data_IF_775055218083
#
_entry.id   IF_775055218083
#
_cell.length_a   1.000
_cell.length_b   1.000
_cell.length_c   1.000
_cell.angle_alpha   90.00
_cell.angle_beta   90.00
_cell.angle_gamma   90.00
#
_symmetry.space_group_name_H-M   'P 1'
#
loop_
_entity.id
_entity.type
_entity.pdbx_description
1 polymer ?
#
# COMPACT_ATOMS: atom_id res chain seq x y z
N UNK A 1 22.35 -12.03 -10.42
CA UNK A 1 22.01 -12.48 -9.35
C UNK A 1 20.41 -12.72 -9.30
N UNK A 2 19.38 -13.92 -9.51
CA UNK A 2 18.28 -13.64 -9.49
C UNK A 2 17.63 -13.32 -8.04
N UNK A 3 16.97 -12.60 -8.26
CA UNK A 3 16.57 -12.08 -6.81
C UNK A 3 15.27 -13.55 -7.30
N UNK A 4 15.31 -14.39 -6.55
CA UNK A 4 14.36 -15.66 -5.16
C UNK A 4 13.47 -14.71 -5.13
N UNK A 5 11.97 -14.72 -5.58
CA UNK A 5 10.78 -14.46 -4.95
C UNK A 5 10.56 -14.77 -4.02
N UNK A 6 10.68 -14.71 -2.69
CA UNK A 6 9.88 -15.25 -1.40
C UNK A 6 8.67 -16.29 -1.50
N UNK A 7 8.79 -17.74 -1.23
CA UNK A 7 7.76 -18.20 -1.28
C UNK A 7 6.00 -17.68 -1.03
N UNK A 8 4.90 -17.78 -1.39
CA UNK A 8 3.78 -17.14 -1.60
C UNK A 8 3.30 -17.59 -0.37
N UNK A 9 3.30 -16.59 1.03
CA UNK A 9 2.80 -16.66 2.12
C UNK A 9 1.49 -15.81 2.19
N UNK A 10 0.65 -15.85 3.28
CA UNK A 10 -0.88 -14.95 2.97
C UNK A 10 -0.04 -12.83 2.99
N UNK A 11 0.57 -13.21 3.93
CA UNK A 11 1.68 -12.05 4.58
C UNK A 11 2.07 -10.90 3.46
N UNK A 12 3.09 -11.68 2.80
CA UNK A 12 3.36 -11.26 1.49
C UNK A 12 2.88 -10.84 0.87
N UNK A 13 1.73 -12.04 -0.12
CA UNK A 13 0.70 -11.03 -1.15
C UNK A 13 -0.21 -10.31 -0.44
N UNK A 14 -0.64 -9.78 0.66
CA UNK A 14 -1.24 -8.79 1.68
C UNK A 14 -0.50 -7.36 1.23
N UNK A 15 0.77 -7.73 1.39
CA UNK A 15 1.76 -6.45 1.05
C UNK A 15 1.86 -6.36 -0.27
N UNK A 16 2.14 -7.39 -1.32
CA UNK A 16 2.35 -7.26 -2.50
C UNK A 16 0.67 -6.21 -2.99
N UNK A 17 0.10 -6.94 -2.74
CA UNK A 17 -1.47 -6.39 -3.07
C UNK A 17 -1.47 -4.58 -2.71
N UNK A 18 -1.13 -4.15 -1.90
CA UNK A 18 -1.17 -3.15 -1.10
C UNK A 18 -0.44 -2.42 -1.73
N UNK A 19 1.39 -2.83 -1.89
CA UNK A 19 2.35 -1.87 -2.95
C UNK A 19 1.58 -1.82 -4.26
N UNK A 20 1.11 -2.77 -4.64
CA UNK A 20 0.23 -2.44 -6.43
C UNK A 20 -0.76 -1.66 -6.25
N UNK A 21 -1.72 -1.42 -5.33
CA UNK A 21 -2.76 -0.47 -4.66
C UNK A 21 -2.29 0.72 -5.28
N UNK A 22 -1.56 1.25 -4.18
CA UNK A 22 -0.97 2.63 -4.13
C UNK A 22 -0.88 3.29 -5.12
N UNK A 23 0.02 3.05 -6.23
CA UNK A 23 0.00 3.99 -6.83
C UNK A 23 -1.45 3.31 -8.17
N UNK A 24 -2.28 3.04 -7.89
CA UNK A 24 -3.34 3.01 -8.74
C UNK A 24 -3.94 4.04 -7.78
N UNK A 25 -4.03 3.80 -6.50
CA UNK A 25 -4.65 5.15 -6.01
C UNK A 25 -4.68 6.12 -6.43
N UNK A 26 -2.74 6.77 -6.04
CA UNK A 26 -2.24 7.72 -6.07
C UNK A 26 -2.61 8.54 -7.62
N UNK A 27 -2.89 7.74 -8.67
CA UNK A 27 -2.92 8.00 -10.17
C UNK A 27 -4.38 8.58 -10.23
N UNK A 28 -5.38 7.85 -9.72
CA UNK A 28 -6.61 7.77 -9.83
C UNK A 28 -7.14 8.84 -8.87
N UNK A 29 -6.67 9.44 -7.92
CA UNK A 29 -6.76 10.85 -7.19
C UNK A 29 -6.98 12.23 -8.22
N UNK A 30 -5.13 11.98 -8.77
CA UNK A 30 -4.85 13.24 -9.27
C UNK A 30 -5.70 12.97 -11.00
N UNK A 31 -5.99 12.27 -11.60
CA UNK A 31 -6.68 12.22 -12.43
C UNK A 31 -8.32 12.48 -11.70
N UNK A 32 -8.63 12.53 -11.21
CA UNK A 32 -10.21 12.51 -10.63
C UNK A 32 -10.75 11.37 -11.25
N UNK A 33 -10.48 10.76 -11.23
CA UNK A 33 -11.32 9.24 -11.48
C UNK A 33 -11.73 7.72 -10.70
N UNK A 34 -11.00 8.46 -9.17
CA UNK A 34 -11.36 7.85 -8.37
C UNK A 34 -11.77 8.86 -7.35
N UNK A 35 -13.31 8.40 -6.43
CA UNK A 35 -13.77 9.45 -5.66
C UNK A 35 -12.66 9.31 -4.58
N UNK A 36 -12.91 10.36 -3.31
CA UNK A 36 -12.13 10.45 -2.20
C UNK A 36 -12.56 9.61 -1.26
N UNK A 37 -13.80 8.82 -1.20
CA UNK A 37 -14.44 7.76 -0.35
C UNK A 37 -14.30 5.92 -0.75
N UNK A 38 -13.75 6.53 -2.31
CA UNK A 38 -13.20 5.28 -2.42
C UNK A 38 -11.91 4.77 -2.36
N UNK A 39 -11.04 5.83 -2.65
CA UNK A 39 -9.84 5.62 -1.99
C UNK A 39 -9.24 5.73 -0.85
N UNK A 40 -10.06 6.25 0.10
CA UNK A 40 -9.90 6.26 1.87
C UNK A 40 -10.17 4.88 2.15
N UNK A 41 -11.30 4.21 1.34
CA UNK A 41 -11.03 2.69 1.74
C UNK A 41 -9.84 1.84 1.06
N UNK A 42 -9.80 2.07 0.19
CA UNK A 42 -8.48 1.01 -0.46
C UNK A 42 -7.18 1.79 0.25
N UNK A 43 -7.02 2.85 1.00
CA UNK A 43 -5.73 3.31 1.65
C UNK A 43 -5.99 2.96 2.96
N UNK A 44 -7.37 2.34 3.62
CA UNK A 44 -7.17 1.67 5.21
C UNK A 44 -7.20 0.30 4.86
N UNK A 45 -6.97 -0.60 3.41
CA UNK A 45 -6.71 -1.50 3.48
C UNK A 45 -5.26 -1.90 3.19
N UNK A 46 -4.55 -0.73 2.58
CA UNK A 46 -3.15 -1.17 2.33
C UNK A 46 -2.79 -0.45 3.85
N UNK A 47 -3.56 0.50 5.03
CA UNK A 47 -2.73 0.63 6.30
C UNK A 47 -2.65 -0.91 7.17
N UNK A 48 -4.00 -1.49 6.47
CA UNK A 48 -3.83 -2.68 7.56
C UNK A 48 -3.15 -3.90 7.40
N UNK A 49 -2.22 -3.74 6.32
CA UNK A 49 -1.22 -4.72 5.71
C UNK A 49 0.18 -4.17 6.42
N UNK A 50 0.44 -3.15 6.64
CA UNK A 50 1.52 -2.97 7.66
C UNK A 50 1.00 -2.61 8.76
N UNK A 51 -0.19 -2.66 9.73
CA UNK A 51 -0.35 -3.03 10.89
C UNK A 51 0.30 -4.34 11.60
N UNK A 52 0.64 -5.38 10.65
CA UNK A 52 0.94 -6.40 10.64
C UNK A 52 2.50 -6.69 11.11
N UNK A 53 3.37 -6.71 12.18
CA UNK A 53 4.40 -7.11 12.23
C UNK A 53 5.05 -8.21 11.78
N UNK A 54 6.48 -8.02 11.11
CA UNK A 54 7.01 -9.27 10.85
C UNK A 54 8.49 -8.94 11.06
N UNK A 55 9.32 -10.46 11.27
CA UNK A 55 10.27 -10.44 11.57
C UNK A 55 11.10 -10.99 10.52
N UNK A 56 10.60 -11.06 8.93
CA UNK A 56 11.37 -11.16 7.46
C UNK A 56 11.97 -9.70 7.32
N UNK A 57 13.15 -9.61 7.51
CA UNK A 57 13.52 -8.57 6.67
C UNK A 57 12.90 -7.51 5.17
N UNK A 58 12.74 -9.11 4.33
CA UNK A 58 12.09 -8.56 3.34
C UNK A 58 11.28 -7.80 3.59
N UNK A 59 10.10 -8.52 4.40
CA UNK A 59 8.19 -8.13 4.66
C UNK A 59 9.10 -6.72 5.49
N UNK A 60 9.25 -6.42 6.03
CA UNK A 60 9.93 -5.51 6.92
C UNK A 60 10.15 -4.30 5.78
N UNK A 61 11.29 -4.06 4.64
CA UNK A 61 10.99 -3.47 3.69
C UNK A 61 9.81 -3.45 2.57
N UNK A 62 9.11 -4.70 2.52
CA UNK A 62 7.96 -4.25 2.02
C UNK A 62 6.84 -3.36 2.62
N UNK A 63 6.97 -3.51 3.74
CA UNK A 63 5.87 -2.72 4.90
C UNK A 63 6.43 -1.05 4.93
N UNK A 64 7.31 -0.97 4.68
CA UNK A 64 7.91 0.18 4.72
C UNK A 64 7.66 0.71 3.66
N UNK A 65 8.12 0.25 2.28
CA UNK A 65 7.17 0.88 1.57
C UNK A 65 6.09 0.83 1.26
N UNK A 66 5.15 0.09 1.19
CA UNK A 66 3.16 0.39 1.95
C UNK A 66 3.51 1.33 2.70
N UNK A 67 4.03 1.54 4.02
CA UNK A 67 3.98 2.60 4.82
C UNK A 67 3.90 3.63 4.16
N UNK A 68 5.14 4.14 3.80
CA UNK A 68 5.01 5.02 2.72
C UNK A 68 3.89 5.79 2.09
N UNK A 69 3.64 5.03 0.86
CA UNK A 69 2.76 4.88 0.32
C UNK A 69 1.81 5.35 0.83
N UNK A 70 0.94 4.90 1.78
CA UNK A 70 -0.10 4.76 3.02
C UNK A 70 -0.21 6.32 2.79
N UNK A 71 1.08 7.11 3.70
CA UNK A 71 1.42 8.44 3.93
C UNK A 71 1.28 9.65 3.18
N UNK A 72 1.29 9.23 1.84
CA UNK A 72 1.13 9.99 0.58
C UNK A 72 -0.58 10.17 0.74
N UNK A 73 -0.96 8.95 0.46
CA UNK A 73 -2.59 9.20 -0.06
C UNK A 73 -2.77 10.06 0.82
N UNK A 74 -2.86 9.41 2.31
CA UNK A 74 -3.47 10.22 3.62
C UNK A 74 -3.30 11.56 3.42
N UNK A 75 -1.87 12.40 3.15
CA UNK A 75 -1.70 13.59 2.35
C UNK A 75 -2.71 14.14 1.67
N UNK A 76 -2.60 13.30 0.67
CA UNK A 76 -3.53 13.73 -0.79
C UNK A 76 -5.18 14.04 -0.03
N UNK A 77 -5.69 13.18 0.66
CA UNK A 77 -6.95 12.66 0.72
C UNK A 77 -6.96 13.58 1.70
N UNK A 78 -6.41 14.33 2.38
CA UNK A 78 -6.38 15.43 3.32
C UNK A 78 -6.44 16.56 2.62
N UNK A 79 -5.62 17.05 1.63
CA UNK A 79 -6.02 17.99 0.75
C UNK A 79 -7.40 17.82 -0.30
N UNK A 80 -7.89 16.98 -0.60
CA UNK A 80 -8.95 17.10 -1.62
C UNK A 80 -10.31 16.96 -0.60
N UNK A 81 -10.44 17.89 0.42
CA UNK A 81 -11.83 17.65 1.12
C UNK A 81 -11.71 18.85 1.78
#
# INVERSE_FOLDING_TARGET
MSKQIPPPSPEINRLRAAAALIPIIESGLLASKLSVERAALMASFCEWTVAQPSDDPNLVKLAETVGNGVKRIKLALSSAG
#
